data_IF_820664445447
#
_entry.id   IF_820664445447
#
_cell.length_a   1.000
_cell.length_b   1.000
_cell.length_c   1.000
_cell.angle_alpha   90.00
_cell.angle_beta   90.00
_cell.angle_gamma   90.00
#
_symmetry.space_group_name_H-M   'P 1'
#
loop_
_entity.id
_entity.type
_entity.pdbx_description
1 polymer ?
#
# COMPACT_ATOMS: atom_id res chain seq x y z
N UNK A 1 1.57 4.32 -10.87
CA UNK A 1 2.51 4.89 -9.58
C UNK A 1 1.82 5.32 -8.08
N UNK A 2 1.88 5.79 -7.19
CA UNK A 2 0.98 5.33 -5.91
C UNK A 2 2.01 6.26 -4.91
N UNK A 3 2.62 7.46 -5.09
CA UNK A 3 3.15 8.18 -4.41
C UNK A 3 2.23 8.72 -3.22
N UNK A 4 1.02 8.46 -2.61
CA UNK A 4 -0.23 9.57 -1.81
C UNK A 4 0.49 9.51 -0.49
N UNK A 5 0.41 10.71 -0.09
CA UNK A 5 0.69 11.16 1.27
C UNK A 5 -0.04 9.81 2.56
N UNK A 6 -1.20 10.12 2.04
CA UNK A 6 -3.13 9.60 3.03
C UNK A 6 -3.62 8.78 1.90
N UNK A 7 -3.63 7.37 2.09
CA UNK A 7 -4.53 5.98 1.70
C UNK A 7 -5.28 5.56 2.61
N UNK A 8 -6.67 4.82 1.97
CA UNK A 8 -7.40 3.98 2.80
C UNK A 8 -6.97 3.05 2.84
N UNK A 9 -7.58 2.06 1.72
CA UNK A 9 -7.00 0.74 0.78
C UNK A 9 -6.55 0.67 -0.07
N UNK A 10 -6.10 1.56 -1.07
CA UNK A 10 -5.39 1.68 -2.27
C UNK A 10 -6.13 0.90 -3.49
N UNK A 11 -7.22 1.01 -4.00
CA UNK A 11 -8.42 0.56 -5.06
C UNK A 11 -7.43 0.76 -6.21
N UNK A 12 -7.11 2.25 -6.51
CA UNK A 12 -6.16 1.78 -8.14
C UNK A 12 -4.93 1.53 -7.86
N UNK A 13 -4.03 1.16 -6.80
CA UNK A 13 -3.03 0.38 -6.53
C UNK A 13 -3.52 -1.64 -6.55
N UNK A 14 -4.46 -1.55 -6.35
CA UNK A 14 -5.14 -3.13 -6.52
C UNK A 14 -5.84 -3.07 -8.39
N UNK A 15 -5.73 -2.09 -8.49
CA UNK A 15 -6.42 -2.27 -10.19
C UNK A 15 -4.98 -2.33 -10.81
N UNK A 16 -4.04 -1.78 -10.67
CA UNK A 16 -2.86 -1.64 -11.14
C UNK A 16 -2.00 -3.40 -10.61
N UNK A 17 -2.19 -4.15 -9.90
CA UNK A 17 -1.70 -5.13 -9.33
C UNK A 17 -2.83 -6.19 -10.31
N UNK A 18 -3.80 -6.48 -10.21
CA UNK A 18 -5.09 -6.82 -11.49
C UNK A 18 -4.19 -6.47 -12.87
N UNK A 19 -4.33 -6.16 -13.65
CA UNK A 19 -3.79 -5.68 -14.30
C UNK A 19 -2.14 -6.07 -15.18
N UNK A 20 -1.68 -6.66 -13.81
CA UNK A 20 0.14 -7.07 -14.10
C UNK A 20 0.60 -5.88 -14.31
N UNK A 21 0.11 -4.89 -13.75
CA UNK A 21 1.62 -3.69 -14.06
C UNK A 21 2.19 -3.80 -13.02
N UNK A 22 3.69 -2.99 -12.93
CA UNK A 22 4.53 -2.78 -12.48
C UNK A 22 4.02 -1.36 -11.16
N UNK A 23 3.76 -1.86 -9.64
CA UNK A 23 3.55 -1.62 -8.61
C UNK A 23 4.32 -0.49 -8.09
N UNK A 24 4.27 0.98 -7.67
CA UNK A 24 5.19 1.88 -6.85
C UNK A 24 4.66 2.33 -5.97
N UNK A 25 4.39 2.39 -4.95
CA UNK A 25 4.08 3.15 -3.73
C UNK A 25 4.62 3.36 -2.64
N UNK A 26 4.23 4.02 -1.04
CA UNK A 26 4.65 3.87 -0.31
C UNK A 26 4.92 3.24 0.57
N UNK A 27 6.27 3.18 1.66
CA UNK A 27 6.75 2.23 2.51
C UNK A 27 6.00 2.64 3.43
N UNK A 28 4.55 2.86 3.61
CA UNK A 28 4.40 3.29 5.27
C UNK A 28 2.50 2.13 4.85
N UNK A 29 1.77 2.05 6.13
CA UNK A 29 0.72 1.19 6.10
C UNK A 29 -0.16 2.17 5.64
N UNK A 30 -1.71 1.88 4.77
CA UNK A 30 -1.70 0.71 4.82
C UNK A 30 -1.17 0.14 2.97
N UNK A 31 0.21 1.12 2.40
CA UNK A 31 0.33 0.59 0.50
C UNK A 31 1.31 -0.54 0.67
N UNK A 32 2.08 -0.36 1.66
CA UNK A 32 3.02 -1.18 2.19
C UNK A 32 2.96 -2.70 2.15
N UNK A 33 1.47 -2.64 2.92
CA UNK A 33 0.75 -4.35 2.86
C UNK A 33 0.69 -4.98 1.41
N UNK A 34 0.48 -4.65 1.14
CA UNK A 34 -0.12 -4.95 -0.71
C UNK A 34 1.04 -5.35 -1.07
N UNK A 35 2.32 -4.61 -0.80
CA UNK A 35 3.48 -5.40 -1.27
C UNK A 35 4.56 -6.22 -0.64
N UNK A 36 4.42 -7.50 -0.63
CA UNK A 36 5.15 -8.32 0.57
C UNK A 36 6.20 -9.14 0.17
N UNK A 37 6.63 -8.48 -1.53
CA UNK A 37 8.40 -8.83 -1.43
C UNK A 37 8.75 -7.23 -2.50
N UNK A 38 9.71 -7.11 -2.40
CA UNK A 38 10.49 -6.54 -3.57
C UNK A 38 10.79 -6.99 -4.59
N UNK A 39 10.19 -8.34 -5.29
CA UNK A 39 9.90 -8.74 -6.37
C UNK A 39 8.56 -8.35 -6.89
N UNK A 40 7.68 -7.91 -6.62
CA UNK A 40 6.51 -7.85 -6.81
C UNK A 40 6.32 -6.20 -6.75
N UNK A 41 6.95 -5.45 -6.52
CA UNK A 41 6.84 -3.56 -6.38
C UNK A 41 8.03 -3.03 -6.02
N UNK A 42 7.67 -1.43 -6.18
CA UNK A 42 9.07 -1.15 -5.42
C UNK A 42 8.56 -0.05 -4.49
N UNK A 43 8.88 0.04 -3.07
CA UNK A 43 8.63 0.91 -2.08
C UNK A 43 9.45 2.16 -2.08
N UNK A 44 8.94 3.19 -1.84
CA UNK A 44 9.21 4.44 -1.70
C UNK A 44 9.18 4.85 -0.16
N UNK A 45 10.48 4.85 0.26
CA UNK A 45 11.13 4.77 1.97
C UNK A 45 10.31 6.33 2.22
N UNK A 46 9.78 6.37 3.78
CA UNK A 46 8.62 7.49 3.98
C UNK A 46 8.72 7.06 5.37
N UNK A 47 8.57 7.99 6.58
CA UNK A 47 7.76 8.43 7.56
C UNK A 47 6.08 8.47 7.91
N UNK A 48 5.66 7.86 8.96
CA UNK A 48 4.46 8.30 9.94
C UNK A 48 4.52 9.16 10.41
N UNK A 49 3.98 10.12 9.78
CA UNK A 49 3.62 11.50 10.47
C UNK A 49 1.85 12.02 10.84
N UNK A 50 1.87 12.33 12.54
CA UNK A 50 0.39 12.17 13.06
C UNK A 50 0.43 14.37 12.39
N UNK A 51 -0.90 14.35 12.09
CA UNK A 51 -1.60 15.10 11.80
C UNK A 51 -2.53 15.74 12.93
N UNK A 52 -2.69 16.97 13.42
CA UNK A 52 -3.95 17.45 14.28
C UNK A 52 -5.20 17.48 13.95
N UNK A 53 -5.31 17.57 12.23
CA UNK A 53 -7.13 17.45 11.66
C UNK A 53 -7.50 16.14 11.50
N UNK A 54 -6.51 15.30 11.55
CA UNK A 54 -6.91 13.83 11.10
C UNK A 54 -7.69 12.84 12.74
N UNK A 55 -8.80 12.84 12.94
CA UNK A 55 -9.82 12.14 13.52
C UNK A 55 -8.76 10.71 13.91
N UNK A 56 -8.23 9.71 13.41
CA UNK A 56 -7.45 8.63 13.49
C UNK A 56 -6.23 8.72 13.36
N UNK A 57 -5.54 9.44 13.60
CA UNK A 57 -3.91 10.06 13.18
C UNK A 57 -3.64 10.47 14.51
N UNK A 58 -3.46 9.61 15.47
CA UNK A 58 -2.79 10.11 16.74
C UNK A 58 -2.11 11.25 17.12
N UNK A 59 -2.95 12.72 16.94
CA UNK A 59 -2.75 13.76 17.25
C UNK A 59 -3.64 14.63 17.09
N UNK A 60 -5.23 14.40 17.30
CA UNK A 60 -6.25 15.03 16.67
C UNK A 60 -6.24 16.07 17.74
N UNK A 61 -6.49 17.38 17.31
CA UNK A 61 -7.04 18.33 18.62
C UNK A 61 -8.78 18.07 19.20
N UNK A 62 -9.23 17.52 18.59
CA UNK A 62 -10.42 17.69 19.20
C UNK A 62 -10.62 16.49 20.45
N UNK A 63 -11.90 16.56 21.04
CA UNK A 63 -11.85 15.73 22.63
C UNK A 63 -12.03 13.98 22.05
N UNK A 64 -12.72 13.89 20.67
CA UNK A 64 -12.79 11.84 20.64
C UNK A 64 -11.84 11.68 19.87
N UNK A 65 -10.71 12.27 19.62
CA UNK A 65 -9.05 11.78 18.91
C UNK A 65 -8.75 10.84 19.01
N UNK A 66 -8.39 9.97 18.38
CA UNK A 66 -7.48 8.60 18.62
C UNK A 66 -6.17 9.16 19.09
N UNK A 67 -5.58 8.75 20.25
CA UNK A 67 -4.71 9.40 20.68
C UNK A 67 -3.24 8.22 20.85
N UNK A 68 -2.07 8.43 21.00
CA UNK A 68 -1.45 7.60 21.18
C UNK A 68 -0.94 5.96 20.02
N UNK A 69 -1.74 6.42 18.71
CA UNK A 69 -1.46 5.72 17.72
C UNK A 69 -0.76 5.98 16.35
N UNK A 70 0.15 5.29 15.79
CA UNK A 70 1.19 6.04 14.58
C UNK A 70 0.43 6.76 13.52
N UNK A 71 1.25 7.36 13.25
CA UNK A 71 0.62 8.56 12.00
C UNK A 71 0.21 7.85 10.92
N UNK A 72 -0.89 8.29 10.70
CA UNK A 72 -1.76 8.19 9.28
C UNK A 72 -1.15 8.81 7.59
N UNK A 73 -0.03 9.69 7.95
CA UNK A 73 0.45 10.52 7.05
C UNK A 73 1.71 9.81 6.52
N UNK A 74 1.71 9.52 5.10
CA UNK A 74 3.19 9.37 4.76
C UNK A 74 4.18 10.44 4.38
N UNK A 75 5.37 10.43 4.84
CA UNK A 75 6.34 11.54 4.48
C UNK A 75 7.11 11.33 3.80
N UNK A 76 7.29 12.16 2.26
CA UNK A 76 8.44 11.66 1.62
C UNK A 76 9.15 12.84 0.86
N UNK A 77 10.28 13.00 0.52
CA UNK A 77 10.47 14.50 -0.58
C UNK A 77 11.02 14.18 -1.60
N UNK A 78 11.19 14.66 -2.61
CA UNK A 78 10.75 14.79 -3.90
C UNK A 78 12.19 13.68 -4.58
N UNK A 79 12.95 14.40 -4.00
CA UNK A 79 14.58 13.57 -4.07
C UNK A 79 14.50 12.24 -4.48
N UNK A 80 14.08 11.57 -2.77
CA UNK A 80 13.85 10.41 -2.41
C UNK A 80 13.13 9.37 -3.65
N UNK A 81 11.78 10.33 -3.60
CA UNK A 81 11.14 9.65 -5.00
C UNK A 81 11.82 9.32 -6.40
N UNK A 82 12.48 10.40 -6.77
CA UNK A 82 13.06 10.59 -8.03
C UNK A 82 14.19 9.14 -7.70
N UNK A 83 14.95 9.39 -6.86
CA UNK A 83 15.74 8.36 -6.58
C UNK A 83 15.64 6.82 -7.03
N UNK A 84 14.39 6.69 -5.84
CA UNK A 84 13.33 5.45 -6.02
C UNK A 84 13.65 5.28 -7.60
N UNK A 85 12.91 5.80 -8.44
CA UNK A 85 12.23 5.43 -9.57
C UNK A 85 13.67 5.31 -10.55
N UNK A 86 14.52 6.23 -10.31
CA UNK A 86 15.64 6.36 -11.24
C UNK A 86 16.78 4.65 -10.62
N UNK A 87 16.79 3.81 -9.40
CA UNK A 87 17.47 2.99 -9.32
C UNK A 87 16.52 1.77 -9.54
N UNK A 88 15.49 1.76 -9.72
CA UNK A 88 14.24 0.81 -10.46
C UNK A 88 14.68 1.09 -11.47
N UNK A 89 14.36 1.83 -12.52
CA UNK A 89 14.82 2.08 -14.07
C UNK A 89 15.86 1.55 -14.35
N UNK A 90 16.96 1.94 -13.67
CA UNK A 90 18.53 1.82 -14.03
C UNK A 90 18.78 0.05 -13.75
N UNK A 91 18.45 -0.45 -12.89
CA UNK A 91 18.51 -1.58 -11.84
C UNK A 91 17.55 -2.40 -12.61
N UNK A 92 16.49 -2.39 -13.57
CA UNK A 92 15.86 -3.58 -13.73
C UNK A 92 15.44 -3.73 -15.60
N UNK A 93 15.37 -5.13 -15.81
CA UNK A 93 15.10 -4.97 -17.34
C UNK A 93 13.39 -5.10 -17.89
N UNK A 94 13.06 -5.20 -18.37
CA UNK A 94 11.97 -5.29 -19.11
C UNK A 94 10.90 -6.75 -19.20
N UNK A 95 11.90 -7.88 -18.83
CA UNK A 95 11.58 -9.06 -18.14
C UNK A 95 11.16 -9.27 -16.88
N UNK A 96 12.54 -8.51 -16.22
CA UNK A 96 12.05 -8.79 -14.71
C UNK A 96 10.98 -7.98 -14.55
N UNK A 97 10.69 -6.47 -15.21
CA UNK A 97 9.31 -5.61 -14.87
C UNK A 97 8.15 -6.34 -15.03
N UNK A 98 8.04 -7.39 -16.17
CA UNK A 98 7.02 -8.32 -16.80
C UNK A 98 6.55 -8.96 -15.70
N UNK A 99 7.93 -9.89 -15.06
CA UNK A 99 8.00 -10.65 -14.10
C UNK A 99 7.16 -10.04 -12.63
N UNK A 100 7.47 -8.90 -12.43
CA UNK A 100 7.07 -8.25 -11.38
C UNK A 100 5.82 -8.15 -11.30
N UNK A 101 5.14 -7.22 -12.55
CA UNK A 101 3.63 -7.54 -12.54
C UNK A 101 2.83 -8.62 -12.69
N UNK A 102 3.42 -9.86 -13.32
CA UNK A 102 2.92 -11.11 -12.76
C UNK A 102 2.89 -11.51 -11.52
N UNK A 103 3.53 -11.18 -10.63
CA UNK A 103 3.71 -11.53 -9.02
C UNK A 103 2.56 -10.69 -8.99
N UNK A 104 2.81 -9.60 -8.85
CA UNK A 104 1.35 -8.39 -8.18
C UNK A 104 0.23 -8.82 -8.86
N UNK A 105 0.16 -9.24 -9.49
CA UNK A 105 -1.59 -9.57 -10.35
C UNK A 105 -1.57 -11.10 -9.50
N UNK A 106 -0.67 -12.05 -9.33
CA UNK A 106 -0.82 -12.99 -8.42
C UNK A 106 -1.17 -12.99 -6.97
N UNK A 107 -0.41 -12.32 -6.26
CA UNK A 107 -0.95 -12.21 -5.29
C UNK A 107 -2.38 -11.00 -4.94
N UNK A 108 -2.67 -10.39 -5.86
CA UNK A 108 -4.02 -9.64 -6.04
C UNK A 108 -4.85 -10.98 -6.11
N UNK A 109 -4.80 -11.81 -6.71
CA UNK A 109 -5.97 -13.21 -6.66
C UNK A 109 -6.32 -14.00 -5.52
N UNK A 110 -4.43 -14.21 -4.83
CA UNK A 110 -4.84 -14.45 -3.46
C UNK A 110 -5.29 -13.79 -2.12
N UNK A 111 -5.14 -12.32 -2.55
CA UNK A 111 -5.73 -11.56 -1.40
C UNK A 111 -7.07 -11.16 -1.72
N UNK A 112 -7.73 -11.46 -2.79
CA UNK A 112 -8.91 -11.32 -3.46
C UNK A 112 -9.93 -12.91 -2.85
N UNK A 113 -9.33 -13.94 -3.19
CA UNK A 113 -9.62 -15.40 -3.14
C UNK A 113 -9.70 -15.10 -1.19
N UNK A 114 -8.54 -15.04 -0.31
CA UNK A 114 -8.48 -14.65 0.72
C UNK A 114 -10.01 -13.96 1.67
N UNK A 115 -10.10 -13.20 1.45
CA UNK A 115 -11.30 -11.54 1.18
C UNK A 115 -12.64 -12.59 1.16
N UNK A 116 -12.66 -13.48 -0.26
CA UNK A 116 -14.10 -14.07 -0.50
C UNK A 116 -14.39 -15.16 0.99
N UNK A 117 -13.53 -16.15 1.15
CA UNK A 117 -13.45 -17.07 2.21
C UNK A 117 -13.48 -16.27 3.69
N UNK A 118 -12.96 -15.01 3.87
CA UNK A 118 -13.11 -14.69 4.83
C UNK A 118 -15.03 -14.07 5.07
N UNK A 119 -15.12 -13.46 4.00
CA UNK A 119 -16.25 -13.43 3.83
C UNK A 119 -17.58 -14.29 4.46
N UNK A 120 -17.13 -15.38 3.74
CA UNK A 120 -18.15 -16.53 3.80
C UNK A 120 -18.01 -16.96 5.70
N UNK A 121 -16.76 -17.29 5.97
CA UNK A 121 -16.58 -17.28 7.71
C UNK A 121 -17.51 -16.60 8.05
N UNK A 122 -17.08 -15.58 7.97
CA UNK A 122 -17.60 -14.23 8.44
C UNK A 122 -19.81 -14.37 8.55
N UNK A 123 -20.27 -14.51 6.92
CA UNK A 123 -21.83 -15.11 7.39
C UNK A 123 -21.92 -15.94 8.08
N UNK A 124 -21.22 -17.28 7.87
CA UNK A 124 -21.47 -18.61 9.18
C UNK A 124 -21.79 -18.17 10.83
N UNK A 125 -20.83 -17.51 11.02
CA UNK A 125 -20.89 -16.55 11.95
C UNK A 125 -21.96 -16.12 12.52
N UNK A 126 -22.26 -15.02 11.89
CA UNK A 126 -23.16 -14.11 11.61
C UNK A 126 -24.84 -14.82 11.72
N UNK A 127 -25.05 -16.21 11.89
CA UNK A 127 -25.70 -17.07 11.51
C UNK A 127 -26.45 -18.45 12.76
N UNK A 128 -25.29 -18.42 13.15
CA UNK A 128 -25.11 -19.00 14.69
C UNK A 128 -26.13 -17.58 15.88
#
# INVERSE_FOLDING_TARGET
MCPSRIEGYGHYLNQARASGGVVVTTDTPPMNELILSSQMGVLISTESERHPKMLLGGKYEGERGLNDTEGLLATFNSSGLCNAIQHFVSSTTTKQRAAMGARARQQYHEDTKFFAQSMHKLRLFTRN
#
